data_IF_641891806219
#
_entry.id   IF_641891806219
#
_cell.length_a   1.000
_cell.length_b   1.000
_cell.length_c   1.000
_cell.angle_alpha   90.00
_cell.angle_beta   90.00
_cell.angle_gamma   90.00
#
_symmetry.space_group_name_H-M   'P 1'
#
loop_
_entity.id
_entity.type
_entity.pdbx_description
1 polymer ?
#
# COMPACT_ATOMS: atom_id res chain seq x y z
N UNK A 1 -0.03 -9.90 15.27
CA UNK A 1 -0.85 -9.04 14.43
C UNK A 1 -0.88 -7.35 14.82
N UNK A 2 -0.80 -6.59 13.88
CA UNK A 2 -0.55 -5.12 13.89
C UNK A 2 -2.05 -4.48 14.50
N UNK A 3 -2.07 -3.85 15.84
CA UNK A 3 -3.37 -3.49 16.43
C UNK A 3 -3.19 -1.83 15.27
N UNK A 4 -4.81 -1.29 15.27
CA UNK A 4 -4.74 -0.27 15.05
C UNK A 4 -5.21 0.67 16.41
N UNK A 5 -4.58 1.85 16.31
CA UNK A 5 -4.31 2.80 17.15
C UNK A 5 -5.97 3.93 16.96
N UNK A 6 -7.21 4.22 17.06
CA UNK A 6 -7.98 5.25 16.91
C UNK A 6 -6.99 6.63 17.59
N UNK A 7 -6.31 7.48 17.17
CA UNK A 7 -5.75 8.27 17.24
C UNK A 7 -5.15 9.40 16.18
N UNK A 8 -4.47 10.55 16.38
CA UNK A 8 -3.80 11.13 15.37
C UNK A 8 -2.45 11.12 14.82
N UNK A 9 -2.34 11.48 13.93
CA UNK A 9 -1.93 10.97 12.78
C UNK A 9 -0.83 12.46 12.29
N UNK A 10 0.70 13.37 12.56
CA UNK A 10 0.52 14.74 12.02
C UNK A 10 1.96 14.88 11.40
N UNK A 11 2.44 14.67 10.45
CA UNK A 11 1.06 15.14 9.32
C UNK A 11 0.51 13.80 8.99
N UNK A 12 -0.75 13.62 8.53
CA UNK A 12 -1.45 12.69 8.12
C UNK A 12 -0.64 11.79 6.66
N UNK A 13 -1.12 10.72 6.53
CA UNK A 13 -0.79 10.03 5.50
C UNK A 13 -0.74 10.44 4.45
N UNK A 14 -1.90 10.99 4.19
CA UNK A 14 -2.24 11.57 2.93
C UNK A 14 -1.57 12.75 2.58
N UNK A 15 -0.96 13.99 3.68
CA UNK A 15 -0.76 14.70 3.97
C UNK A 15 1.07 14.57 3.44
N UNK A 16 0.98 13.33 3.56
CA UNK A 16 2.82 12.85 3.21
C UNK A 16 3.04 12.71 1.56
N UNK A 17 1.98 11.66 0.80
CA UNK A 17 1.61 11.51 -0.39
C UNK A 17 1.32 12.47 -1.06
N UNK A 18 0.64 13.73 -0.56
CA UNK A 18 0.66 14.72 -1.51
C UNK A 18 1.72 15.60 -1.96
N UNK A 19 2.66 15.83 -0.96
CA UNK A 19 4.21 16.17 -1.23
C UNK A 19 5.26 15.13 -1.94
N UNK A 20 4.88 13.74 -1.74
CA UNK A 20 5.94 12.97 -2.09
C UNK A 20 5.15 12.20 -3.62
N UNK A 21 3.72 12.07 -4.10
CA UNK A 21 3.54 11.97 -4.83
C UNK A 21 3.61 11.96 -6.25
N UNK A 22 3.78 13.61 -6.33
CA UNK A 22 4.38 14.67 -7.48
C UNK A 22 5.96 14.30 -7.70
N UNK A 23 6.65 13.86 -7.13
CA UNK A 23 8.22 13.48 -7.24
C UNK A 23 8.73 12.00 -8.08
N UNK A 24 7.48 11.47 -8.31
CA UNK A 24 7.48 9.70 -8.64
C UNK A 24 7.02 9.79 -10.02
N UNK A 25 8.43 8.58 -10.72
CA UNK A 25 8.44 9.22 -12.45
C UNK A 25 6.82 8.23 -12.78
N UNK A 26 6.23 7.61 -12.17
CA UNK A 26 4.84 7.05 -12.64
C UNK A 26 3.75 8.05 -12.33
N UNK A 27 3.84 8.98 -11.66
CA UNK A 27 3.07 9.92 -10.99
C UNK A 27 1.93 10.84 -12.65
N UNK A 28 0.98 10.43 -12.62
CA UNK A 28 0.16 11.65 -13.90
C UNK A 28 0.06 12.49 -13.37
N UNK A 29 0.73 13.96 -13.66
CA UNK A 29 0.86 15.16 -12.91
C UNK A 29 -0.69 15.97 -14.07
N UNK A 30 -1.25 16.21 -12.94
CA UNK A 30 -2.02 16.79 -13.30
C UNK A 30 -1.58 18.58 -12.85
N UNK A 31 -2.82 19.55 -13.44
CA UNK A 31 -2.14 21.56 -13.59
C UNK A 31 -2.03 21.95 -12.04
N UNK A 32 -2.82 21.10 -11.31
CA UNK A 32 -2.87 21.95 -9.81
C UNK A 32 -2.21 20.60 -9.04
N UNK A 33 -2.34 20.60 -7.78
CA UNK A 33 -1.64 19.68 -6.25
C UNK A 33 -2.91 18.88 -6.43
N UNK A 34 -2.03 18.09 -6.04
CA UNK A 34 -2.70 16.14 -5.73
C UNK A 34 -3.68 16.51 -4.61
N UNK A 35 -5.02 15.91 -5.30
CA UNK A 35 -6.48 16.40 -4.18
C UNK A 35 -6.98 14.60 -4.06
N UNK A 36 -6.04 14.21 -2.90
CA UNK A 36 -5.92 12.86 -2.42
C UNK A 36 -6.36 12.43 -1.76
N UNK A 37 -7.67 11.14 -1.79
CA UNK A 37 -8.63 10.52 -1.20
C UNK A 37 -8.30 8.96 -1.03
N UNK A 38 -8.63 8.49 0.21
CA UNK A 38 -8.25 7.61 0.63
C UNK A 38 -9.31 6.44 -0.09
N UNK A 39 -9.25 5.44 -1.33
CA UNK A 39 -9.80 4.99 -1.66
C UNK A 39 -10.09 3.60 -1.67
N UNK A 40 -9.33 2.68 -0.80
CA UNK A 40 -9.31 1.65 -0.86
C UNK A 40 -7.83 1.02 -0.54
N UNK A 41 -7.74 -0.52 0.29
CA UNK A 41 -6.38 -1.06 0.56
C UNK A 41 -6.58 -2.15 1.60
N UNK A 42 -5.74 -2.50 2.09
CA UNK A 42 -5.62 -3.60 2.87
C UNK A 42 -4.31 -3.95 3.78
N UNK A 43 -3.91 -4.66 4.91
CA UNK A 43 -2.50 -4.57 5.41
C UNK A 43 -2.28 -5.65 5.69
N UNK A 44 -1.05 -6.12 5.71
CA UNK A 44 0.17 -7.32 5.77
C UNK A 44 0.42 -7.27 7.38
N UNK A 45 0.70 -8.11 8.45
CA UNK A 45 1.13 -8.47 9.54
C UNK A 45 2.44 -8.58 9.54
N UNK A 46 3.01 -7.90 10.10
CA UNK A 46 5.12 -8.36 10.36
C UNK A 46 4.68 -9.38 11.33
N UNK A 47 5.64 -10.29 10.97
CA UNK A 47 5.82 -11.70 12.17
C UNK A 47 6.40 -11.33 13.56
N UNK A 48 7.03 -10.00 13.23
CA UNK A 48 8.27 -9.50 14.26
C UNK A 48 7.10 -8.50 15.14
N UNK A 49 5.88 -8.02 14.73
CA UNK A 49 5.13 -6.82 15.29
C UNK A 49 6.00 -5.46 15.09
N UNK A 50 7.63 -5.40 14.46
CA UNK A 50 8.37 -4.06 14.59
C UNK A 50 7.79 -3.49 13.36
N UNK A 51 6.74 -3.61 12.44
CA UNK A 51 6.66 -3.01 11.04
C UNK A 51 5.23 -2.86 10.74
N UNK A 52 4.42 -1.82 10.85
CA UNK A 52 3.61 -1.33 10.32
C UNK A 52 3.19 -1.50 8.74
N UNK A 53 2.89 -2.21 8.17
CA UNK A 53 2.43 -2.66 6.88
C UNK A 53 1.27 -1.92 5.86
N UNK A 54 0.80 -1.55 5.21
CA UNK A 54 -0.51 -0.80 5.01
C UNK A 54 -0.19 -0.35 3.61
N UNK A 55 -1.29 -1.55 2.87
CA UNK A 55 -1.27 -1.22 0.98
C UNK A 55 -2.53 -0.68 0.93
N UNK A 56 -1.97 0.79 0.32
CA UNK A 56 -3.07 1.69 0.34
C UNK A 56 -3.38 1.80 -1.28
N UNK A 57 -5.10 2.27 -1.11
CA UNK A 57 -5.17 2.74 -3.00
C UNK A 57 -5.29 4.21 -2.26
N UNK A 58 -5.24 5.22 -3.00
CA UNK A 58 -5.53 6.36 -3.17
C UNK A 58 -6.07 6.88 -4.13
N UNK A 59 -7.03 7.79 -4.46
CA UNK A 59 -7.27 8.79 -5.81
C UNK A 59 -7.03 9.88 -5.76
N UNK A 60 -6.63 10.82 -6.93
CA UNK A 60 -6.58 12.05 -6.82
C UNK A 60 -7.60 12.45 -8.15
N UNK A 61 -7.74 13.45 -8.23
CA UNK A 61 -9.07 14.44 -8.52
C UNK A 61 -10.33 13.98 -8.56
N UNK A 62 -11.36 14.48 -9.11
CA UNK A 62 -12.03 14.31 -9.34
C UNK A 62 -13.32 13.17 -10.79
N UNK A 63 -14.48 13.00 -10.40
CA UNK A 63 -14.99 12.06 -11.29
C UNK A 63 -14.25 10.63 -11.29
N UNK A 64 -13.50 10.27 -12.51
CA UNK A 64 -13.10 8.92 -12.82
C UNK A 64 -11.89 9.08 -11.98
N UNK A 65 -11.01 10.17 -12.18
CA UNK A 65 -9.67 10.10 -11.16
C UNK A 65 -8.61 9.09 -11.07
N UNK A 66 -7.28 9.76 -11.08
CA UNK A 66 -6.64 8.13 -11.02
C UNK A 66 -6.18 7.61 -9.71
N UNK A 67 -6.31 6.47 -9.91
CA UNK A 67 -5.87 5.39 -8.76
C UNK A 67 -4.25 5.38 -8.74
N UNK A 68 -3.87 5.51 -7.67
CA UNK A 68 -2.41 4.97 -7.14
C UNK A 68 -2.35 4.04 -6.25
N UNK A 69 -1.39 2.83 -6.28
CA UNK A 69 -1.35 1.97 -5.20
C UNK A 69 -0.06 2.75 -4.52
N UNK A 70 -0.54 3.07 -3.68
CA UNK A 70 0.83 3.63 -2.09
C UNK A 70 1.09 2.70 -1.34
N UNK A 71 1.72 1.79 -1.55
CA UNK A 71 1.85 1.10 -0.32
C UNK A 71 3.10 1.50 0.87
N UNK A 72 2.77 1.16 2.10
CA UNK A 72 3.56 2.45 3.35
C UNK A 72 3.92 1.26 4.01
N UNK A 73 5.57 1.52 4.80
CA UNK A 73 5.63 0.97 5.88
C UNK A 73 5.86 2.12 6.90
N UNK A 74 5.57 1.76 8.40
CA UNK A 74 5.75 2.53 9.21
C UNK A 74 6.59 1.85 10.51
N UNK A 75 8.09 3.01 10.80
CA UNK A 75 8.76 2.27 11.40
C UNK A 75 9.15 3.00 13.00
N UNK A 76 9.64 2.35 13.95
CA UNK A 76 9.71 3.04 15.44
C UNK A 76 11.23 3.87 15.00
N UNK A 77 12.06 3.75 13.63
CA UNK A 77 13.46 4.14 13.84
C UNK A 77 13.52 4.24 12.80
N UNK A 78 14.94 5.05 11.99
CA UNK A 78 15.10 5.40 10.58
C UNK A 78 15.91 4.13 10.33
N UNK A 79 15.60 3.61 8.97
CA UNK A 79 16.00 2.23 8.01
C UNK A 79 16.81 2.50 7.59
N UNK A 80 17.76 2.60 7.03
CA UNK A 80 19.42 3.13 6.25
C UNK A 80 19.31 2.65 5.36
N UNK A 81 18.82 1.09 4.96
CA UNK A 81 18.77 0.01 3.97
C UNK A 81 17.60 0.71 3.05
N UNK A 82 16.43 1.05 3.30
CA UNK A 82 15.49 1.86 3.03
C UNK A 82 15.34 3.21 2.93
N UNK A 83 16.77 4.14 2.86
CA UNK A 83 16.47 5.41 3.07
C UNK A 83 16.15 6.05 1.90
N UNK A 84 16.41 5.78 0.41
CA UNK A 84 15.85 6.18 -0.97
C UNK A 84 14.19 6.43 -1.05
N UNK A 85 13.37 5.09 -0.28
CA UNK A 85 12.20 5.23 -0.29
C UNK A 85 11.69 6.10 1.45
N UNK A 86 12.41 6.98 1.95
CA UNK A 86 11.71 7.90 2.72
C UNK A 86 10.67 8.70 1.95
N UNK A 87 9.79 8.61 2.56
CA UNK A 87 8.27 9.26 2.50
C UNK A 87 8.60 10.58 3.66
N UNK A 88 8.61 10.29 4.09
CA UNK A 88 8.55 11.30 5.43
C UNK A 88 8.59 10.76 6.94
N UNK A 89 8.34 11.84 8.03
CA UNK A 89 8.19 10.80 9.53
C UNK A 89 6.63 11.83 9.43
N UNK A 90 6.31 10.84 10.62
CA UNK A 90 4.94 11.77 11.65
C UNK A 90 5.11 11.09 12.93
N UNK A 91 4.10 12.15 13.63
CA UNK A 91 3.70 11.27 15.06
C UNK A 91 2.39 11.15 14.79
N UNK A 92 2.70 9.81 15.49
CA UNK A 92 1.38 8.97 16.20
C UNK A 92 1.37 9.21 17.31
N UNK A 93 0.43 10.01 17.96
CA UNK A 93 -0.32 9.85 18.92
C UNK A 93 0.25 8.76 20.01
N UNK A 94 0.28 7.94 19.68
CA UNK A 94 0.45 6.38 20.90
C UNK A 94 1.59 5.93 20.88
N UNK A 95 2.29 5.79 19.49
CA UNK A 95 3.86 5.04 19.22
C UNK A 95 4.70 6.01 19.36
N UNK A 96 4.57 7.52 19.30
CA UNK A 96 5.54 8.45 19.18
C UNK A 96 5.98 8.70 17.48
N UNK A 97 7.12 9.19 16.98
CA UNK A 97 7.47 9.34 15.73
C UNK A 97 7.73 8.54 15.29
N UNK A 98 7.68 8.20 13.76
CA UNK A 98 7.43 6.95 13.08
C UNK A 98 7.83 7.58 11.44
N UNK A 99 8.93 6.75 11.60
CA UNK A 99 9.33 6.63 9.65
C UNK A 99 8.21 6.14 8.84
N UNK A 100 7.87 6.60 7.81
CA UNK A 100 7.25 6.32 7.10
C UNK A 100 8.09 6.08 5.25
N UNK A 101 7.88 4.93 5.10
CA UNK A 101 8.94 4.50 3.68
C UNK A 101 7.75 4.12 2.74
N UNK A 102 7.80 4.27 1.65
CA UNK A 102 7.46 3.26 0.43
C UNK A 102 8.29 1.80 0.73
N UNK A 103 6.95 0.98 0.89
CA UNK A 103 6.82 -0.45 0.79
C UNK A 103 7.74 -0.89 0.35
N UNK A 104 7.91 -0.17 -1.23
CA UNK A 104 8.55 -1.25 -2.43
C UNK A 104 10.14 -1.39 -1.92
N UNK A 105 10.69 -0.09 -0.73
CA UNK A 105 11.94 -0.04 -0.28
C UNK A 105 12.21 -1.23 0.59
N UNK A 106 11.52 -1.74 1.52
CA UNK A 106 11.35 -2.45 2.58
C UNK A 106 11.44 -3.56 2.58
N UNK A 107 12.24 -4.43 3.13
CA UNK A 107 12.32 -5.70 2.82
C UNK A 107 11.38 -6.41 3.95
N UNK A 108 10.81 -6.42 5.15
CA UNK A 108 9.87 -7.19 5.81
C UNK A 108 8.16 -6.73 4.82
N UNK A 109 8.01 -5.85 4.30
CA UNK A 109 6.87 -5.23 3.08
C UNK A 109 6.94 -6.33 2.13
N UNK A 110 8.22 -6.71 1.29
CA UNK A 110 8.21 -6.96 0.05
C UNK A 110 8.12 -8.52 0.53
N UNK A 111 8.57 -8.74 1.55
CA UNK A 111 8.76 -10.42 2.09
C UNK A 111 7.18 -10.74 2.12
N UNK A 112 6.67 -9.74 2.89
CA UNK A 112 5.20 -10.39 3.22
C UNK A 112 3.96 -10.10 2.16
N UNK A 113 4.11 -9.48 1.45
CA UNK A 113 3.70 -9.05 0.17
C UNK A 113 3.80 -10.65 -0.74
N UNK A 114 5.02 -10.86 -0.79
CA UNK A 114 5.42 -12.15 -1.61
C UNK A 114 4.62 -13.60 -0.84
N UNK A 115 4.72 -13.27 0.57
CA UNK A 115 4.34 -14.25 1.19
C UNK A 115 2.92 -14.92 1.21
N UNK A 116 1.95 -13.28 0.81
CA UNK A 116 0.62 -12.96 0.97
C UNK A 116 0.17 -13.62 -0.28
N UNK A 117 0.85 -13.22 -1.85
CA UNK A 117 0.65 -13.92 -2.99
C UNK A 117 1.03 -15.11 -2.87
N UNK A 118 1.89 -15.76 -2.02
CA UNK A 118 1.88 -17.45 -2.26
C UNK A 118 1.16 -18.39 -0.96
N UNK A 119 0.18 -17.06 -0.23
CA UNK A 119 -0.52 -18.49 1.00
C UNK A 119 -0.12 -18.37 2.11
N UNK A 120 1.15 -17.31 2.55
CA UNK A 120 1.90 -17.85 3.92
C UNK A 120 1.13 -16.74 4.79
N UNK A 121 0.25 -15.61 4.42
CA UNK A 121 -0.34 -14.33 5.15
C UNK A 121 -1.41 -14.08 4.79
N UNK A 122 -2.20 -13.80 5.25
CA UNK A 122 -3.30 -13.35 4.90
C UNK A 122 -3.93 -11.76 5.36
N UNK A 123 -4.43 -11.71 4.21
CA UNK A 123 -5.11 -9.87 4.13
C UNK A 123 -5.77 -9.31 5.09
N UNK A 124 -5.47 -8.22 5.89
CA UNK A 124 -5.86 -7.83 7.59
C UNK A 124 -6.47 -6.56 6.57
N UNK A 125 -7.77 -6.35 7.29
CA UNK A 125 -8.55 -4.99 6.75
C UNK A 125 -7.93 -3.93 7.41
N UNK A 126 -7.96 -2.79 6.79
CA UNK A 126 -7.52 -1.56 6.76
C UNK A 126 -7.64 -0.47 7.70
N UNK A 127 -8.83 -0.85 8.75
CA UNK A 127 -9.69 0.23 9.86
C UNK A 127 -9.35 -0.88 10.97
N UNK A 128 -9.94 -1.83 10.84
CA UNK A 128 -10.38 -2.83 12.32
C UNK A 128 -9.21 -3.30 12.43
N UNK A 129 -8.84 -3.86 13.63
CA UNK A 129 -7.75 -4.97 14.42
C UNK A 129 -8.02 -6.12 14.08
N UNK A 130 -7.51 -7.02 14.07
CA UNK A 130 -7.13 -8.59 13.78
C UNK A 130 -8.55 -9.07 13.32
N UNK A 131 -8.82 -8.62 12.06
CA UNK A 131 -9.97 -8.81 10.99
C UNK A 131 -9.22 -8.91 9.31
N UNK A 132 -9.50 -10.25 9.45
CA UNK A 132 -9.26 -10.62 7.91
C UNK A 132 -9.88 -9.72 7.09
N UNK A 133 -9.48 -9.43 5.73
CA UNK A 133 -10.46 -8.87 4.89
C UNK A 133 -10.64 -10.00 3.25
N UNK A 134 -11.47 -9.96 3.25
CA UNK A 134 -11.70 -11.47 2.31
C UNK A 134 -12.06 -10.58 0.82
N UNK A 135 -12.20 -9.73 0.64
CA UNK A 135 -12.30 -8.97 -0.67
C UNK A 135 -10.90 -8.74 -1.30
N UNK A 136 -9.97 -8.76 -0.66
CA UNK A 136 -8.44 -8.61 -1.23
C UNK A 136 -8.40 -9.84 -2.21
N UNK A 137 -8.39 -10.07 -3.27
CA UNK A 137 -7.80 -11.62 -4.15
C UNK A 137 -6.18 -11.81 -4.22
N UNK A 138 -5.82 -12.91 -4.21
CA UNK A 138 -4.62 -13.36 -4.74
C UNK A 138 -4.37 -14.43 -5.75
N UNK A 139 -3.58 -14.78 -6.58
CA UNK A 139 -3.58 -15.86 -7.19
C UNK A 139 -2.28 -16.02 -7.58
N UNK A 140 -1.53 -17.67 -7.68
CA UNK A 140 -0.51 -17.94 -7.70
C UNK A 140 -0.30 -19.39 -8.40
N UNK A 141 0.35 -19.44 -9.53
CA UNK A 141 0.45 -20.81 -10.17
C UNK A 141 1.47 -21.97 -10.00
N UNK A 142 2.49 -21.74 -8.40
CA UNK A 142 3.44 -21.98 -7.95
C UNK A 142 4.93 -21.78 -8.75
N UNK A 143 5.72 -22.79 -8.65
CA UNK A 143 6.96 -22.67 -8.70
C UNK A 143 8.43 -21.85 -7.53
N UNK A 144 9.41 -21.73 -7.96
CA UNK A 144 9.88 -20.78 -7.08
C UNK A 144 9.77 -18.96 -7.41
N UNK A 145 9.20 -18.52 -5.99
CA UNK A 145 8.92 -16.84 -6.67
C UNK A 145 10.01 -16.05 -6.35
N UNK A 146 10.02 -15.15 -7.68
CA UNK A 146 11.42 -14.34 -8.01
C UNK A 146 11.22 -13.10 -6.92
N UNK A 147 10.30 -12.50 -7.00
CA UNK A 147 10.22 -11.01 -6.58
C UNK A 147 8.88 -10.34 -7.12
N UNK A 148 7.90 -9.83 -6.37
CA UNK A 148 6.98 -8.89 -6.33
C UNK A 148 6.97 -7.55 -7.34
N UNK A 149 6.05 -7.16 -8.12
CA UNK A 149 6.13 -6.50 -8.82
C UNK A 149 4.88 -5.57 -8.62
N UNK A 150 5.28 -4.05 -7.69
CA UNK A 150 4.20 -2.65 -7.95
C UNK A 150 3.31 -2.39 -9.06
N UNK A 151 2.47 -2.30 -9.13
CA UNK A 151 1.59 -1.83 -10.12
C UNK A 151 1.04 -0.60 -9.45
N UNK A 152 1.64 0.37 -9.60
CA UNK A 152 1.77 1.56 -8.85
C UNK A 152 0.62 2.57 -9.59
N UNK A 153 0.03 2.32 -10.70
CA UNK A 153 -1.34 2.46 -11.23
C UNK A 153 -1.90 1.61 -11.39
N UNK A 154 -2.86 0.61 -10.59
CA UNK A 154 -3.65 -0.14 -10.89
C UNK A 154 -4.85 0.19 -11.74
N UNK A 155 -5.05 -0.65 -13.07
CA UNK A 155 -5.72 -0.59 -13.95
C UNK A 155 -6.80 -1.85 -13.68
N UNK A 156 -7.83 -2.04 -14.27
CA UNK A 156 -8.64 -2.96 -14.35
C UNK A 156 -8.17 -4.44 -15.28
N UNK A 157 -8.02 -5.52 -14.74
CA UNK A 157 -7.38 -6.57 -15.37
C UNK A 157 -6.05 -7.78 -14.66
N UNK A 158 -6.23 -8.58 -15.59
CA UNK A 158 -4.99 -8.63 -15.05
C UNK A 158 -3.74 -9.13 -15.86
N UNK A 159 -2.47 -8.69 -15.96
CA UNK A 159 -1.52 -9.27 -17.08
C UNK A 159 -1.48 -10.10 -17.16
N UNK A 160 -1.88 -10.75 -18.45
CA UNK A 160 -1.71 -12.74 -19.22
C UNK A 160 -0.24 -13.08 -18.94
N UNK A 161 0.67 -12.59 -18.62
CA UNK A 161 2.11 -13.01 -18.52
C UNK A 161 2.53 -12.92 -16.55
N UNK A 162 2.20 -13.46 -15.92
CA UNK A 162 1.92 -13.21 -14.90
C UNK A 162 1.80 -14.24 -13.62
N UNK A 163 2.59 -14.69 -13.30
CA UNK A 163 2.72 -16.26 -12.29
C UNK A 163 1.59 -15.68 -10.90
N UNK A 164 1.65 -15.14 -10.41
CA UNK A 164 0.65 -14.81 -9.42
C UNK A 164 0.09 -13.19 -9.61
N UNK A 165 -0.62 -12.51 -8.69
CA UNK A 165 -1.57 -11.41 -9.04
C UNK A 165 -1.95 -10.74 -7.39
N UNK A 166 -2.18 -10.07 -7.03
CA UNK A 166 -2.58 -9.22 -5.84
C UNK A 166 -3.80 -8.08 -6.72
N UNK A 167 -5.44 -8.28 -5.87
CA UNK A 167 -6.14 -7.49 -6.53
C UNK A 167 -7.09 -7.02 -5.29
N UNK A 168 -7.19 -5.57 -5.40
CA UNK A 168 -7.89 -5.12 -4.34
C UNK A 168 -9.18 -4.11 -5.16
N UNK A 169 -10.02 -3.95 -4.62
CA UNK A 169 -11.54 -3.17 -4.67
C UNK A 169 -10.58 -1.72 -4.35
N UNK A 170 -11.28 -0.52 -4.84
CA UNK A 170 -11.07 0.64 -4.35
C UNK A 170 -12.45 1.15 -5.26
N UNK A 171 -12.84 2.63 -4.34
CA UNK A 171 -13.97 3.30 -5.03
C UNK A 171 -13.53 4.63 -5.43
N UNK A 172 -13.93 4.96 -6.42
CA UNK A 172 -13.79 6.01 -7.61
C UNK A 172 -14.31 7.30 -6.84
N UNK A 173 -13.77 8.44 -6.85
CA UNK A 173 -14.42 9.42 -6.72
C UNK A 173 -16.15 9.75 -6.66
N UNK A 174 -16.43 9.16 -8.33
CA UNK A 174 -17.93 9.15 -8.56
C UNK A 174 -18.86 8.72 -7.43
N UNK A 175 -18.34 7.53 -6.61
CA UNK A 175 -18.87 6.56 -5.48
C UNK A 175 -18.74 4.96 -6.23
N UNK A 176 -18.17 4.89 -7.57
CA UNK A 176 -18.22 3.40 -7.93
C UNK A 176 -17.30 2.57 -7.25
N UNK A 177 -17.47 1.37 -7.65
CA UNK A 177 -16.27 0.37 -7.11
C UNK A 177 -15.81 0.07 -8.25
N UNK A 178 -14.48 -0.69 -8.29
CA UNK A 178 -13.54 -0.84 -9.07
C UNK A 178 -12.67 -1.84 -8.69
N UNK A 179 -12.34 -2.92 -9.40
CA UNK A 179 -10.92 -3.85 -8.97
C UNK A 179 -9.97 -4.07 -10.34
N UNK A 180 -8.84 -4.45 -9.04
CA UNK A 180 -7.84 -4.06 -10.45
C UNK A 180 -6.50 -4.51 -9.82
N UNK A 181 -5.82 -5.01 -10.54
CA UNK A 181 -3.94 -5.55 -10.01
C UNK A 181 -2.91 -4.80 -9.41
N UNK A 182 -2.87 -4.73 -8.23
CA UNK A 182 -1.41 -3.96 -7.36
C UNK A 182 -0.45 -4.39 -7.18
N UNK A 183 -0.45 -5.63 -7.13
CA UNK A 183 0.91 -6.27 -7.48
C UNK A 183 1.05 -7.63 -8.41
N UNK A 184 2.14 -8.00 -9.34
CA UNK A 184 2.25 -9.06 -10.06
C UNK A 184 3.80 -10.10 -9.27
N UNK A 185 3.55 -11.17 -9.89
CA UNK A 185 4.54 -12.06 -9.49
C UNK A 185 5.10 -12.83 -10.74
N UNK A 186 6.35 -12.88 -11.18
CA UNK A 186 6.99 -12.67 -12.82
C UNK A 186 7.66 -14.15 -12.56
#
# INVERSE_FOLDING_TARGET
>A
MATIHSTTLAPTKLQLLTGWLPMQPWYRAGETAPRLERAGGFRLDDPAGAVGIELMVVTDGAGAGTAYFTPLTYRGAPLEEAAAGLIGTLEHGVLGTRWVYDAAHDPVAQAQLLAFVTGGVEAQHQSESDTLDPSVGRSWDGGAPSAVELVRVPEPGVPATARGSVEVDWTRPDGSTTRGVVAVVR
#
